data_IF_745459523921
#
_entry.id   IF_745459523921
#
_cell.length_a   1.000
_cell.length_b   1.000
_cell.length_c   1.000
_cell.angle_alpha   90.00
_cell.angle_beta   90.00
_cell.angle_gamma   90.00
#
_symmetry.space_group_name_H-M   'P 1'
#
loop_
_entity.id
_entity.type
_entity.pdbx_description
1 polymer ?
#
# COMPACT_ATOMS: atom_id res chain seq x y z
N UNK A 1 23.47 6.17 0.21
CA UNK A 1 22.33 5.38 0.90
C UNK A 1 21.58 4.02 0.22
N UNK A 2 20.87 4.60 -1.23
CA UNK A 2 19.77 3.19 -2.07
C UNK A 2 21.02 2.10 -1.54
N UNK A 3 22.42 1.98 -2.03
CA UNK A 3 23.41 0.65 -1.48
C UNK A 3 22.91 -0.16 -0.33
N UNK A 4 23.17 0.48 0.82
CA UNK A 4 22.25 -0.23 2.13
C UNK A 4 21.14 -0.63 2.14
N UNK A 5 20.16 -0.03 1.56
CA UNK A 5 18.60 -0.39 1.88
C UNK A 5 18.67 -1.93 0.92
N UNK A 6 19.26 -1.60 -0.84
CA UNK A 6 19.10 -2.69 -1.15
C UNK A 6 20.21 -3.77 -0.64
N UNK A 7 20.67 -4.20 0.04
CA UNK A 7 21.96 -5.07 0.32
C UNK A 7 21.55 -5.87 1.99
N UNK A 8 20.52 -4.80 2.55
CA UNK A 8 19.93 -5.36 3.92
C UNK A 8 19.23 -6.55 4.11
N UNK A 9 19.87 -7.67 4.36
CA UNK A 9 19.01 -8.79 4.71
C UNK A 9 18.88 -8.86 5.99
N UNK A 10 17.53 -9.65 6.57
CA UNK A 10 17.65 -10.01 7.66
C UNK A 10 18.09 -11.65 8.06
N UNK A 11 18.28 -12.28 9.33
CA UNK A 11 19.14 -13.27 9.99
C UNK A 11 18.00 -14.61 8.95
N UNK A 12 16.56 -14.21 9.30
CA UNK A 12 15.15 -14.77 8.95
C UNK A 12 15.32 -14.59 7.86
N UNK A 13 16.19 -14.57 6.50
CA UNK A 13 15.51 -14.49 5.45
C UNK A 13 14.74 -13.54 4.39
N UNK A 14 14.60 -12.11 4.92
CA UNK A 14 14.34 -11.45 4.55
C UNK A 14 14.80 -10.81 3.39
N UNK A 15 14.54 -10.59 2.33
CA UNK A 15 16.08 -9.38 1.15
C UNK A 15 14.85 -8.39 0.79
N UNK A 16 15.41 -7.76 0.74
CA UNK A 16 15.00 -5.75 0.61
C UNK A 16 15.34 -5.99 -0.98
N UNK A 17 14.57 -5.49 -1.19
CA UNK A 17 14.40 -4.67 -3.01
C UNK A 17 14.45 -3.15 -2.82
N UNK A 18 15.24 -2.32 -3.39
CA UNK A 18 15.05 -0.79 -3.06
C UNK A 18 15.54 -0.80 -4.59
N UNK A 19 14.94 0.55 -5.06
CA UNK A 19 14.97 1.14 -6.33
C UNK A 19 14.87 2.64 -6.47
N UNK A 20 15.54 3.03 -7.06
CA UNK A 20 15.26 4.66 -6.92
C UNK A 20 14.23 5.29 -8.19
N UNK A 21 12.96 6.06 -7.97
CA UNK A 21 12.49 6.22 -8.96
C UNK A 21 12.59 8.04 -8.89
N UNK A 22 13.13 8.06 -10.21
CA UNK A 22 13.27 9.33 -10.64
C UNK A 22 11.82 10.37 -12.13
N UNK A 23 10.86 9.68 -11.84
CA UNK A 23 9.70 9.89 -12.04
C UNK A 23 9.44 11.53 -11.18
N UNK A 24 8.78 12.49 -12.05
CA UNK A 24 8.87 13.52 -11.24
C UNK A 24 6.80 13.07 -11.02
N UNK A 25 6.52 13.49 -10.41
CA UNK A 25 5.39 13.60 -9.93
C UNK A 25 4.61 14.76 -9.82
N UNK A 26 3.60 15.22 -10.81
CA UNK A 26 3.21 16.86 -10.18
C UNK A 26 2.20 16.72 -9.53
N UNK A 27 2.63 17.71 -7.89
CA UNK A 27 1.83 17.74 -7.09
C UNK A 27 0.74 19.14 -7.06
N UNK A 28 0.09 19.10 -5.68
CA UNK A 28 -1.16 19.35 -5.48
C UNK A 28 -2.34 19.56 -6.10
N UNK A 29 -2.41 18.16 -7.02
CA UNK A 29 -3.33 17.48 -7.68
C UNK A 29 -4.74 17.13 -6.60
N UNK A 30 -5.52 18.14 -6.21
CA UNK A 30 -6.57 17.84 -5.40
C UNK A 30 -7.60 16.93 -5.49
N UNK A 31 -8.12 15.83 -5.16
CA UNK A 31 -9.17 14.87 -5.89
C UNK A 31 -10.19 15.77 -4.88
N UNK A 32 -11.33 15.40 -5.59
CA UNK A 32 -13.15 15.60 -4.90
C UNK A 32 -13.33 14.54 -3.62
N UNK A 33 -13.44 14.82 -2.34
CA UNK A 33 -13.99 13.84 -1.54
C UNK A 33 -15.01 12.82 -1.94
N UNK A 34 -15.48 13.37 -2.80
CA UNK A 34 -16.70 11.99 -3.71
C UNK A 34 -15.87 11.42 -4.40
N UNK A 35 -15.05 11.34 -5.34
CA UNK A 35 -13.81 10.53 -5.65
C UNK A 35 -13.08 10.04 -4.77
N UNK A 36 -12.88 10.24 -3.38
CA UNK A 36 -11.88 9.56 -2.54
C UNK A 36 -12.55 8.25 -1.59
N UNK A 37 -14.27 8.76 -1.74
CA UNK A 37 -15.15 7.88 -1.19
C UNK A 37 -15.28 6.88 -1.67
N UNK A 38 -14.73 6.77 -3.04
CA UNK A 38 -14.99 5.69 -4.39
C UNK A 38 -14.17 4.60 -3.95
N UNK A 39 -12.88 4.63 -3.37
CA UNK A 39 -11.92 3.25 -2.86
C UNK A 39 -12.10 2.87 -1.44
N UNK A 40 -12.14 1.96 -1.81
CA UNK A 40 -12.31 0.81 -0.57
C UNK A 40 -11.56 0.92 0.12
N UNK A 41 -10.83 1.30 1.06
CA UNK A 41 -9.89 1.40 2.03
C UNK A 41 -10.53 1.55 3.54
N UNK A 42 -9.48 0.51 4.18
CA UNK A 42 -9.57 0.29 5.56
C UNK A 42 -8.33 0.99 6.20
N UNK A 43 -8.79 1.60 7.41
CA UNK A 43 -7.50 2.14 8.11
C UNK A 43 -7.56 1.38 9.38
N UNK A 44 -6.22 1.21 9.37
CA UNK A 44 -5.45 0.52 10.47
C UNK A 44 -5.55 1.08 11.88
N UNK A 45 -5.71 0.23 13.02
CA UNK A 45 -5.77 1.11 14.40
C UNK A 45 -4.48 1.44 15.09
N UNK A 46 -3.08 0.81 14.64
CA UNK A 46 -2.03 1.75 14.66
C UNK A 46 -1.47 2.91 13.41
N UNK A 47 -1.48 4.41 13.71
CA UNK A 47 -1.14 5.25 12.67
C UNK A 47 -2.03 5.02 11.65
N UNK A 48 -2.99 5.08 11.81
CA UNK A 48 -4.13 4.98 10.84
C UNK A 48 -3.98 6.20 9.07
N UNK A 49 -3.34 7.11 9.51
CA UNK A 49 -3.09 8.02 8.19
C UNK A 49 -1.97 7.19 7.27
N UNK A 50 -1.54 6.25 7.82
CA UNK A 50 -0.10 5.92 7.04
C UNK A 50 -0.16 4.45 6.79
N UNK A 51 -0.92 3.53 7.52
CA UNK A 51 -1.25 2.40 7.87
C UNK A 51 -2.46 1.93 7.09
N UNK A 52 -2.66 1.45 6.43
CA UNK A 52 -4.07 0.98 5.50
C UNK A 52 -4.39 0.18 4.28
N UNK A 53 -5.28 -0.09 4.14
CA UNK A 53 -5.50 -1.35 2.96
C UNK A 53 -6.45 -0.82 2.30
N UNK A 54 -5.98 -0.98 0.84
CA UNK A 54 -7.09 -0.79 -0.48
C UNK A 54 -7.43 -2.31 -1.10
N UNK A 55 -8.83 -2.22 -0.75
CA UNK A 55 -9.26 -3.28 -1.62
C UNK A 55 -9.92 -3.09 -3.05
N UNK A 56 -10.12 -4.14 -3.60
CA UNK A 56 -10.58 -4.49 -5.26
C UNK A 56 -11.59 -4.02 -4.80
N UNK A 57 -12.74 -2.91 -5.92
CA UNK A 57 -14.04 -2.74 -6.11
C UNK A 57 -14.91 -4.10 -6.95
N UNK A 58 -14.22 -4.86 -7.45
CA UNK A 58 -14.54 -5.64 -8.25
C UNK A 58 -14.92 -7.44 -7.26
N UNK A 59 -14.49 -7.42 -6.56
CA UNK A 59 -14.69 -8.73 -5.80
C UNK A 59 -16.05 -8.55 -5.20
N UNK A 60 -16.92 -9.17 -5.73
CA UNK A 60 -18.19 -10.34 -5.13
C UNK A 60 -17.60 -10.40 -3.95
N UNK A 61 -18.65 -10.33 -2.73
CA UNK A 61 -18.36 -10.74 -1.26
C UNK A 61 -19.14 -12.10 -1.60
N UNK A 62 -18.14 -13.06 -1.90
CA UNK A 62 -17.83 -14.42 -1.80
C UNK A 62 -17.71 -15.03 -0.35
N UNK A 63 -17.81 -15.95 0.58
CA UNK A 63 -17.77 -16.29 1.55
C UNK A 63 -16.01 -17.06 1.50
N UNK A 64 -15.65 -17.00 0.19
CA UNK A 64 -14.34 -18.12 0.26
C UNK A 64 -13.64 -16.99 -0.66
N UNK A 65 -12.81 -15.98 -0.76
CA UNK A 65 -11.77 -15.12 -0.98
C UNK A 65 -10.99 -15.24 0.03
N UNK A 66 -9.60 -15.93 -0.98
CA UNK A 66 -8.48 -16.33 -0.56
C UNK A 66 -7.65 -15.04 0.70
N UNK A 67 -7.67 -13.70 0.28
CA UNK A 67 -7.30 -12.33 0.53
C UNK A 67 -8.03 -12.03 1.43
N UNK A 68 -9.25 -12.29 2.00
CA UNK A 68 -10.04 -11.55 3.11
C UNK A 68 -9.42 -12.46 4.38
N UNK A 69 -8.31 -12.07 4.84
CA UNK A 69 -7.82 -12.15 6.38
C UNK A 69 -7.43 -13.18 6.85
N UNK A 70 -6.41 -13.97 7.31
CA UNK A 70 -5.85 -14.14 8.43
C UNK A 70 -5.63 -13.40 9.24
#
# INVERSE_FOLDING_TARGET
>A
MLKYTRTTATQTGLEVCARLNRKQYRTRRKIDDAQMAQINIRRHKVLPEWNYTIYPTGCVRNSNSPFAQK
#
